data_IF_496168876173
#
_entry.id   IF_496168876173
#
_cell.length_a   1.000
_cell.length_b   1.000
_cell.length_c   1.000
_cell.angle_alpha   90.00
_cell.angle_beta   90.00
_cell.angle_gamma   90.00
#
_symmetry.space_group_name_H-M   'P 1'
#
loop_
_entity.id
_entity.type
_entity.pdbx_description
1 polymer ?
#
# COMPACT_ATOMS: atom_id res chain seq x y z
N UNK A 1 -48.49 -6.03 -28.59
CA UNK A 1 -49.99 -6.20 -27.07
C UNK A 1 -48.85 -6.21 -25.82
N UNK A 2 -48.47 -5.05 -25.21
CA UNK A 2 -49.05 -4.29 -24.39
C UNK A 2 -50.14 -5.03 -23.97
N UNK A 3 -49.13 -4.98 -22.34
CA UNK A 3 -49.80 -4.84 -20.95
C UNK A 3 -48.94 -5.26 -20.03
N UNK A 4 -47.83 -4.80 -19.30
CA UNK A 4 -47.35 -5.11 -18.84
C UNK A 4 -46.03 -3.52 -18.18
N UNK A 5 -46.49 -2.25 -19.05
CA UNK A 5 -45.99 -0.92 -18.60
C UNK A 5 -46.63 0.11 -17.73
N UNK A 6 -47.45 -0.75 -16.51
CA UNK A 6 -48.30 0.46 -16.15
C UNK A 6 -48.37 0.31 -13.98
N UNK A 7 -47.18 0.29 -13.70
CA UNK A 7 -47.56 -0.66 -12.20
C UNK A 7 -46.74 -0.21 -10.96
N UNK A 8 -45.31 0.23 -11.94
CA UNK A 8 -44.26 0.90 -10.89
C UNK A 8 -44.09 2.81 -11.06
N UNK A 9 -44.92 3.41 -11.10
CA UNK A 9 -44.91 4.93 -11.10
C UNK A 9 -44.95 5.77 -9.45
N UNK A 10 -45.91 4.81 -8.53
CA UNK A 10 -46.31 5.46 -7.85
C UNK A 10 -45.77 5.28 -6.70
N UNK A 11 -44.56 5.36 -6.29
CA UNK A 11 -43.83 5.48 -4.77
C UNK A 11 -42.78 6.41 -4.37
N UNK A 12 -42.33 7.58 -5.64
CA UNK A 12 -41.40 8.25 -5.76
C UNK A 12 -41.84 9.94 -5.04
N UNK A 13 -42.12 9.83 -4.04
CA UNK A 13 -42.70 11.34 -3.52
C UNK A 13 -42.60 12.01 -2.13
N UNK A 14 -42.38 10.86 -1.16
CA UNK A 14 -42.23 11.53 0.18
C UNK A 14 -40.61 11.10 0.74
N UNK A 15 -39.20 11.23 0.07
CA UNK A 15 -38.46 11.73 0.65
C UNK A 15 -37.26 13.19 0.36
N UNK A 16 -38.35 14.03 0.47
CA UNK A 16 -38.11 15.58 0.24
C UNK A 16 -37.56 15.88 1.66
N UNK A 17 -37.25 16.02 2.95
CA UNK A 17 -36.65 16.82 3.98
C UNK A 17 -35.28 16.28 4.66
N UNK A 18 -34.25 17.51 4.94
CA UNK A 18 -33.41 17.74 5.60
C UNK A 18 -31.91 17.54 4.71
N UNK A 19 -31.81 18.03 3.36
CA UNK A 19 -30.37 18.06 3.40
C UNK A 19 -30.01 19.16 3.93
N UNK A 20 -29.13 19.09 5.29
CA UNK A 20 -28.20 20.45 5.47
C UNK A 20 -26.75 20.00 4.94
N UNK A 21 -26.53 21.07 5.24
CA UNK A 21 -25.36 21.37 4.02
C UNK A 21 -24.08 21.36 5.07
N UNK A 22 -23.01 20.63 4.34
CA UNK A 22 -21.98 20.22 4.85
C UNK A 22 -21.20 21.74 3.73
N UNK A 23 -20.39 22.18 4.36
CA UNK A 23 -19.75 23.74 3.59
C UNK A 23 -18.44 23.46 3.31
N UNK A 24 -17.48 23.39 2.92
CA UNK A 24 -15.41 23.31 2.91
C UNK A 24 -15.32 21.97 2.72
N UNK A 25 -14.49 21.19 1.92
CA UNK A 25 -14.18 21.74 0.40
C UNK A 25 -13.34 20.22 0.09
N UNK A 26 -13.27 20.38 -1.42
CA UNK A 26 -11.75 19.79 -1.71
C UNK A 26 -12.11 18.19 -2.24
N UNK A 27 -12.80 17.46 -2.92
CA UNK A 27 -12.21 16.61 -4.10
C UNK A 27 -12.31 15.16 -3.52
N UNK A 28 -12.56 14.06 -4.18
CA UNK A 28 -12.10 12.87 -4.91
C UNK A 28 -12.74 11.52 -4.02
N UNK A 29 -13.48 10.91 -4.67
CA UNK A 29 -14.36 9.96 -4.42
C UNK A 29 -13.91 8.40 -3.88
N UNK A 30 -14.15 7.49 -3.34
CA UNK A 30 -14.43 6.33 -3.45
C UNK A 30 -14.68 5.45 -2.05
N UNK A 31 -15.70 4.77 -1.96
CA UNK A 31 -15.64 3.57 -0.65
C UNK A 31 -16.22 4.35 0.36
N UNK A 32 -17.97 3.68 0.64
CA UNK A 32 -19.27 4.14 1.70
C UNK A 32 -18.06 3.33 3.03
N UNK A 33 -17.35 3.53 4.06
CA UNK A 33 -17.16 3.31 4.84
C UNK A 33 -16.79 4.67 6.43
N UNK A 34 -16.89 5.01 7.50
CA UNK A 34 -16.48 5.64 8.03
C UNK A 34 -15.15 5.47 7.91
N UNK A 35 -13.79 5.81 7.88
CA UNK A 35 -12.61 5.70 8.27
C UNK A 35 -12.92 5.49 10.23
N UNK A 36 -12.61 4.98 11.03
CA UNK A 36 -12.28 4.57 11.83
C UNK A 36 -11.31 6.19 12.46
N UNK A 37 -12.24 7.08 13.61
CA UNK A 37 -11.40 8.21 13.85
C UNK A 37 -9.96 7.71 14.40
N UNK A 38 -9.12 8.17 13.51
CA UNK A 38 -7.65 7.64 13.86
C UNK A 38 -7.41 8.94 15.26
N UNK A 39 -7.66 8.38 16.33
CA UNK A 39 -7.61 8.76 17.62
C UNK A 39 -5.69 8.15 18.55
N UNK A 40 -5.09 7.81 17.18
CA UNK A 40 -3.52 7.83 17.77
C UNK A 40 -2.74 9.29 17.26
N UNK A 41 -1.95 9.24 18.85
CA UNK A 41 -1.14 10.19 18.70
C UNK A 41 -0.24 9.82 17.60
N UNK A 42 0.18 10.70 16.78
CA UNK A 42 1.37 10.54 15.62
C UNK A 42 2.42 10.62 16.55
N UNK A 43 2.57 11.03 17.50
CA UNK A 43 3.98 11.13 18.42
C UNK A 43 4.24 10.01 18.70
N UNK A 44 3.87 8.85 18.64
CA UNK A 44 3.96 7.52 19.04
C UNK A 44 4.54 6.75 18.25
N UNK A 45 4.29 7.22 16.67
CA UNK A 45 5.21 6.93 15.22
C UNK A 45 6.12 7.65 15.15
N UNK A 46 6.43 8.29 15.82
CA UNK A 46 8.47 9.10 16.07
C UNK A 46 9.46 8.40 16.39
N UNK A 47 10.22 7.60 15.73
CA UNK A 47 11.36 7.13 16.05
C UNK A 47 12.55 7.94 17.14
N UNK A 48 11.98 9.13 17.02
CA UNK A 48 12.78 9.83 17.93
C UNK A 48 12.53 10.08 19.33
N UNK A 49 11.03 10.15 19.27
CA UNK A 49 10.54 10.71 20.63
C UNK A 49 9.12 9.65 21.23
N UNK A 50 8.24 8.50 20.48
CA UNK A 50 7.50 8.02 21.09
C UNK A 50 7.43 6.31 20.84
N UNK A 51 8.09 6.12 20.54
CA UNK A 51 8.06 4.19 20.22
C UNK A 51 9.33 3.66 19.78
N UNK A 52 9.07 2.00 19.78
CA UNK A 52 10.76 1.16 20.02
C UNK A 52 11.13 1.81 18.89
N UNK A 53 10.72 2.52 17.57
CA UNK A 53 11.53 2.32 16.33
C UNK A 53 12.87 3.07 16.43
N UNK A 54 13.00 2.47 15.60
CA UNK A 54 15.17 3.13 15.18
C UNK A 54 15.48 3.11 13.66
N UNK A 55 15.77 3.98 13.00
CA UNK A 55 16.38 4.56 11.57
C UNK A 55 17.59 3.17 11.27
N UNK A 56 18.04 2.97 12.03
CA UNK A 56 19.26 2.03 11.83
C UNK A 56 18.72 0.35 11.66
N UNK A 57 18.97 -0.21 10.72
CA UNK A 57 18.53 -1.35 10.38
C UNK A 57 19.75 -2.77 11.06
N UNK A 58 19.52 -3.10 12.24
CA UNK A 58 20.54 -4.23 13.06
C UNK A 58 20.23 -5.38 12.49
N UNK A 59 19.32 -5.96 11.42
CA UNK A 59 18.69 -7.53 11.43
C UNK A 59 20.14 -8.28 11.03
N UNK A 60 20.53 -8.77 11.49
CA UNK A 60 21.53 -9.97 11.67
C UNK A 60 21.56 -11.16 10.52
N UNK A 61 19.98 -11.28 10.03
CA UNK A 61 19.87 -12.03 9.26
C UNK A 61 19.75 -11.88 7.75
N UNK A 62 19.52 -10.39 7.92
CA UNK A 62 19.52 -9.79 6.83
C UNK A 62 20.30 -8.19 6.47
N UNK A 63 21.37 -7.87 6.62
CA UNK A 63 21.67 -6.80 6.86
C UNK A 63 21.54 -5.62 5.77
N UNK A 64 20.95 -4.36 6.06
CA UNK A 64 20.60 -3.46 4.78
C UNK A 64 21.91 -2.95 4.65
N UNK A 65 23.12 -3.29 3.75
CA UNK A 65 24.14 -2.61 3.91
C UNK A 65 24.56 -1.79 2.50
N UNK A 66 24.10 -0.69 2.43
CA UNK A 66 24.43 0.20 1.19
C UNK A 66 25.82 -0.09 -0.06
N UNK A 67 25.25 -0.69 -0.69
CA UNK A 67 26.58 -1.66 -1.83
C UNK A 67 26.90 -2.58 -1.46
N UNK A 68 26.29 -3.51 -0.77
CA UNK A 68 26.05 -4.61 -1.19
C UNK A 68 25.09 -5.39 -1.45
N UNK A 69 25.18 -6.75 -1.81
CA UNK A 69 23.94 -7.35 -3.17
C UNK A 69 24.36 -8.82 -2.38
N UNK A 70 23.00 -9.32 -2.36
CA UNK A 70 22.95 -10.54 -2.07
C UNK A 70 22.13 -11.69 -3.24
N UNK A 71 22.75 -12.90 -2.74
CA UNK A 71 22.17 -13.51 -4.75
C UNK A 71 21.64 -14.78 -3.93
N UNK A 72 20.40 -15.71 -3.99
CA UNK A 72 19.78 -16.33 -3.43
C UNK A 72 19.33 -17.07 -4.79
N UNK A 73 20.28 -18.52 -5.12
CA UNK A 73 19.40 -19.57 -6.06
C UNK A 73 19.18 -20.93 -5.45
N UNK A 74 18.29 -21.55 -6.37
CA UNK A 74 17.45 -22.43 -5.97
C UNK A 74 16.78 -22.89 -7.26
N UNK A 75 15.95 -24.39 -7.10
CA UNK A 75 15.15 -25.16 -7.53
C UNK A 75 13.34 -24.57 -7.25
N UNK A 76 13.04 -24.05 -8.28
CA UNK A 76 11.47 -24.45 -7.60
C UNK A 76 10.68 -25.60 -7.17
N UNK A 77 9.38 -26.25 -7.26
CA UNK A 77 8.78 -27.04 -7.40
C UNK A 77 8.47 -28.27 -8.43
N UNK A 78 8.66 -26.71 -9.50
CA UNK A 78 8.53 -27.49 -11.07
C UNK A 78 10.02 -28.07 -11.61
N UNK A 79 11.48 -27.49 -11.21
CA UNK A 79 12.59 -27.52 -11.20
C UNK A 79 13.24 -27.10 -12.28
N UNK A 80 12.42 -26.01 -12.14
CA UNK A 80 13.09 -24.29 -12.72
C UNK A 80 14.28 -23.63 -11.62
N UNK A 81 15.36 -23.52 -12.57
CA UNK A 81 16.48 -22.93 -11.40
C UNK A 81 16.04 -21.09 -11.61
N UNK A 82 15.54 -21.11 -10.73
CA UNK A 82 14.90 -19.67 -10.16
C UNK A 82 16.42 -18.91 -9.33
N UNK A 83 16.94 -17.65 -9.50
CA UNK A 83 18.23 -16.89 -9.21
C UNK A 83 17.50 -15.27 -8.62
N UNK A 84 17.13 -15.15 -7.12
CA UNK A 84 17.07 -13.90 -7.14
C UNK A 84 18.04 -12.96 -6.83
N UNK A 85 18.44 -11.74 -7.20
CA UNK A 85 19.38 -11.06 -6.98
C UNK A 85 18.78 -9.56 -6.17
N UNK A 86 19.17 -9.08 -5.02
CA UNK A 86 19.14 -8.18 -4.15
C UNK A 86 20.09 -6.95 -4.00
N UNK A 87 20.05 -5.82 -4.75
CA UNK A 87 21.24 -4.65 -4.14
C UNK A 87 20.71 -3.57 -3.43
N UNK A 88 21.13 -3.35 -2.45
CA UNK A 88 21.39 -2.05 -1.66
C UNK A 88 21.93 -0.72 -2.09
N UNK A 89 21.16 -0.09 -3.17
CA UNK A 89 21.78 0.88 -3.81
C UNK A 89 22.24 2.15 -2.18
N UNK A 90 22.79 3.22 -3.03
CA UNK A 90 22.76 4.82 -1.94
C UNK A 90 21.67 5.52 -2.18
N UNK A 91 20.51 5.04 -2.35
CA UNK A 91 19.58 5.61 -2.58
C UNK A 91 18.27 5.35 -1.45
N UNK A 92 17.45 6.87 -1.28
CA UNK A 92 16.68 7.08 -0.14
C UNK A 92 15.35 7.38 -0.91
N UNK A 93 14.09 7.24 -0.61
CA UNK A 93 12.44 7.89 -1.00
C UNK A 93 11.65 8.23 0.27
N UNK A 94 11.06 9.07 -0.62
CA UNK A 94 10.21 9.47 0.46
C UNK A 94 8.54 9.24 0.32
N UNK A 95 8.31 7.95 1.20
CA UNK A 95 7.09 7.79 0.55
C UNK A 95 6.05 8.08 1.95
N UNK A 96 4.59 8.42 1.51
CA UNK A 96 3.52 8.91 2.26
C UNK A 96 4.68 9.66 3.61
N UNK A 97 5.58 10.57 2.80
CA UNK A 97 6.13 11.53 3.90
C UNK A 97 7.47 10.69 5.27
N UNK A 98 7.62 8.91 4.30
CA UNK A 98 8.76 8.93 5.31
C UNK A 98 9.55 8.31 4.64
N UNK A 99 11.13 8.82 5.48
CA UNK A 99 12.17 8.86 4.61
C UNK A 99 12.27 6.63 4.56
N UNK A 100 12.72 6.25 3.29
CA UNK A 100 13.31 4.74 3.31
C UNK A 100 14.33 4.62 2.32
N UNK A 101 14.87 3.07 2.70
CA UNK A 101 16.11 3.22 2.08
C UNK A 101 15.36 2.23 0.87
N UNK A 102 16.22 2.22 -0.27
CA UNK A 102 15.75 1.61 -2.18
C UNK A 102 16.24 0.17 -1.48
N UNK A 103 15.86 -0.78 -2.26
CA UNK A 103 16.30 -2.56 -2.54
C UNK A 103 15.71 -2.51 -3.52
N UNK A 104 16.44 -3.03 -4.54
CA UNK A 104 16.42 -3.30 -5.78
C UNK A 104 16.08 -4.75 -5.82
N UNK A 105 15.68 -5.38 -6.47
CA UNK A 105 15.55 -7.13 -6.46
C UNK A 105 15.27 -7.28 -8.28
N UNK A 106 15.99 -8.30 -8.30
CA UNK A 106 15.74 -9.02 -9.49
C UNK A 106 15.71 -10.41 -9.98
N UNK A 107 14.64 -10.86 -10.54
CA UNK A 107 14.24 -12.33 -10.19
C UNK A 107 15.08 -12.74 -12.09
N UNK A 108 15.39 -13.98 -12.30
CA UNK A 108 15.83 -14.27 -12.97
C UNK A 108 15.21 -16.20 -13.21
N UNK A 109 15.02 -16.36 -14.18
CA UNK A 109 14.12 -18.19 -14.06
C UNK A 109 15.02 -18.75 -15.60
N UNK A 110 15.27 -19.98 -15.15
CA UNK A 110 16.18 -19.94 -16.67
C UNK A 110 17.26 -19.22 -17.35
N UNK A 111 18.26 -18.36 -16.29
CA UNK A 111 19.09 -17.29 -16.76
C UNK A 111 17.98 -16.21 -17.34
N UNK A 112 16.42 -16.26 -17.79
CA UNK A 112 15.90 -15.20 -18.07
C UNK A 112 15.54 -14.13 -16.91
N UNK A 113 16.26 -13.08 -17.51
CA UNK A 113 15.04 -11.88 -16.79
C UNK A 113 14.06 -12.40 -16.69
N UNK A 114 12.96 -12.40 -15.75
CA UNK A 114 11.40 -11.93 -15.20
C UNK A 114 11.12 -11.12 -14.69
N UNK A 115 11.40 -10.59 -13.24
CA UNK A 115 11.07 -9.60 -12.66
C UNK A 115 12.21 -8.10 -12.38
#
# INVERSE_FOLDING_TARGET
MIKRILSAFLVLALAFFAIGGCSSGGGGGGGGGTCPEINTDIEVCDPETGGPFSVVVDNGFFPVVVGSETVLEGFDDEGTLVRVETTVPDEIEVVAGVTTQVLVETEFEDDELVE
#
